data_IF_572404722701
#
_entry.id   IF_572404722701
#
_cell.length_a   1.000
_cell.length_b   1.000
_cell.length_c   1.000
_cell.angle_alpha   90.00
_cell.angle_beta   90.00
_cell.angle_gamma   90.00
#
_symmetry.space_group_name_H-M   'P 1'
#
loop_
_entity.id
_entity.type
_entity.pdbx_description
1 polymer ?
#
# COMPACT_ATOMS: atom_id res chain seq x y z
N UNK A 1 -7.78 -8.35 -19.06
CA UNK A 1 -7.21 -8.65 -20.30
C UNK A 1 -6.08 -7.29 -20.16
N UNK A 2 -4.81 -7.52 -21.44
CA UNK A 2 -3.85 -6.48 -21.43
C UNK A 2 -3.93 -6.09 -22.66
N UNK A 3 -3.86 -4.93 -23.12
CA UNK A 3 -4.29 -4.42 -24.57
C UNK A 3 -3.58 -3.21 -24.67
N UNK A 4 -3.45 -3.03 -25.85
CA UNK A 4 -2.73 -1.85 -26.59
C UNK A 4 -3.49 -0.39 -26.25
N UNK A 5 -2.93 0.69 -26.25
CA UNK A 5 -3.36 1.84 -26.43
C UNK A 5 -4.61 2.12 -27.49
N UNK A 6 -4.05 2.07 -28.66
CA UNK A 6 -4.56 1.64 -30.22
C UNK A 6 -5.90 0.59 -30.29
N UNK A 7 -5.60 -0.35 -29.58
CA UNK A 7 -6.59 -1.54 -29.56
C UNK A 7 -7.97 -0.87 -28.86
N UNK A 8 -7.41 -0.46 -27.46
CA UNK A 8 -8.80 0.37 -26.97
C UNK A 8 -9.87 1.10 -27.61
N UNK A 9 -9.14 2.31 -28.24
CA UNK A 9 -9.68 3.04 -29.17
C UNK A 9 -10.56 2.78 -29.91
N UNK A 10 -10.01 1.69 -31.08
CA UNK A 10 -10.45 0.96 -32.23
C UNK A 10 -11.36 -0.39 -32.01
N UNK A 11 -11.41 -0.76 -31.07
CA UNK A 11 -11.94 -1.63 -30.24
C UNK A 11 -13.36 -1.56 -29.80
N UNK A 12 -14.45 -1.50 -29.79
CA UNK A 12 -15.57 -1.42 -29.19
C UNK A 12 -15.88 -3.19 -27.67
N UNK A 13 -15.56 -3.59 -28.62
CA UNK A 13 -15.85 -4.95 -27.47
C UNK A 13 -14.89 -4.96 -26.24
N UNK A 14 -13.74 -4.04 -26.42
CA UNK A 14 -12.61 -3.84 -24.98
C UNK A 14 -13.24 -3.11 -24.07
N UNK A 15 -14.28 -1.71 -24.78
CA UNK A 15 -14.87 -0.61 -23.95
C UNK A 15 -15.66 -1.56 -23.30
N UNK A 16 -16.63 -2.90 -23.67
CA UNK A 16 -17.16 -4.06 -22.57
C UNK A 16 -16.86 -4.55 -21.43
N UNK A 17 -15.13 -4.31 -21.25
CA UNK A 17 -14.59 -5.18 -20.19
C UNK A 17 -14.59 -4.22 -18.97
N UNK A 18 -14.62 -5.09 -17.50
CA UNK A 18 -14.88 -4.38 -16.36
C UNK A 18 -13.11 -4.48 -15.81
N UNK A 19 -12.43 -4.63 -16.60
CA UNK A 19 -11.15 -4.46 -16.03
C UNK A 19 -10.30 -4.15 -17.60
N UNK A 20 -9.47 -3.45 -17.39
CA UNK A 20 -8.47 -3.07 -18.53
C UNK A 20 -6.70 -2.95 -18.13
N UNK A 21 -5.99 -3.13 -18.56
CA UNK A 21 -4.96 -3.14 -18.22
C UNK A 21 -3.76 -2.84 -19.18
N UNK A 22 -3.43 -1.36 -18.99
CA UNK A 22 -2.35 -0.91 -20.33
C UNK A 22 -0.42 -1.50 -19.47
N UNK A 23 0.15 -1.74 -20.78
CA UNK A 23 1.65 -1.72 -20.68
C UNK A 23 2.11 -1.09 -21.57
N UNK A 24 2.95 -0.13 -21.23
CA UNK A 24 4.31 0.68 -22.09
C UNK A 24 5.57 0.85 -21.55
N UNK A 25 6.21 1.10 -22.36
CA UNK A 25 7.66 1.21 -22.04
C UNK A 25 8.17 2.62 -21.82
N UNK A 26 6.99 3.57 -22.81
CA UNK A 26 7.33 4.93 -22.70
C UNK A 26 6.00 5.51 -22.00
N UNK A 27 6.09 6.97 -21.72
CA UNK A 27 5.30 8.12 -21.29
C UNK A 27 4.50 8.77 -22.12
N UNK A 28 3.65 8.14 -22.81
CA UNK A 28 3.12 8.30 -24.35
C UNK A 28 1.63 7.96 -23.63
N UNK A 29 0.70 9.14 -24.09
CA UNK A 29 -0.80 9.33 -24.18
C UNK A 29 -1.64 8.73 -23.03
N UNK A 30 -1.30 8.42 -21.60
CA UNK A 30 -2.49 8.54 -21.46
C UNK A 30 -2.56 9.47 -19.76
N UNK A 31 -2.15 10.40 -20.27
CA UNK A 31 -2.45 11.60 -19.52
C UNK A 31 -3.48 12.05 -19.55
N UNK A 32 -4.60 11.75 -20.57
CA UNK A 32 -6.09 11.89 -20.74
C UNK A 32 -7.04 11.82 -20.16
N UNK A 33 -6.45 9.75 -19.51
CA UNK A 33 -8.02 9.54 -18.84
C UNK A 33 -6.68 9.30 -17.08
N UNK A 34 -5.76 9.85 -16.93
CA UNK A 34 -5.42 9.66 -15.74
C UNK A 34 -4.77 11.33 -15.33
N UNK A 35 -5.17 12.70 -15.62
CA UNK A 35 -4.93 13.60 -15.82
C UNK A 35 -5.09 14.29 -14.36
N UNK A 36 -5.87 14.09 -13.80
CA UNK A 36 -5.88 14.76 -12.28
C UNK A 36 -5.29 14.43 -11.78
N UNK A 37 -3.66 15.21 -11.65
CA UNK A 37 -2.87 14.66 -10.56
C UNK A 37 -2.24 13.52 -10.50
N UNK A 38 -1.43 13.64 -11.32
CA UNK A 38 -0.53 12.34 -11.43
C UNK A 38 0.40 12.47 -10.48
N UNK A 39 0.63 11.35 -9.19
CA UNK A 39 1.84 11.27 -8.49
C UNK A 39 3.15 11.26 -8.69
N UNK A 40 3.44 10.85 -10.22
CA UNK A 40 4.32 10.51 -11.25
C UNK A 40 4.82 12.05 -11.71
N UNK A 41 4.49 12.98 -11.76
CA UNK A 41 4.76 14.17 -12.14
C UNK A 41 6.23 14.19 -12.19
N UNK A 42 6.86 14.13 -10.94
CA UNK A 42 8.44 14.66 -10.62
C UNK A 42 9.29 13.20 -11.18
N UNK A 43 9.13 12.93 -11.79
CA UNK A 43 9.13 11.37 -11.83
C UNK A 43 9.46 11.32 -13.77
N UNK A 44 8.47 12.18 -14.36
CA UNK A 44 8.73 12.14 -15.68
C UNK A 44 10.31 12.33 -16.20
N UNK A 45 10.69 11.19 -17.70
CA UNK A 45 11.78 11.43 -17.79
C UNK A 45 12.72 10.42 -17.06
N UNK A 46 12.45 9.74 -15.55
CA UNK A 46 13.61 8.39 -15.19
C UNK A 46 13.29 7.56 -15.85
N UNK A 47 14.38 6.93 -16.62
CA UNK A 47 14.29 5.96 -17.45
C UNK A 47 14.71 4.62 -16.42
N UNK A 48 14.65 4.73 -15.24
CA UNK A 48 14.84 3.71 -13.91
C UNK A 48 13.97 3.46 -13.34
N UNK A 49 12.47 4.14 -13.45
CA UNK A 49 11.34 4.00 -12.39
C UNK A 49 10.44 3.11 -13.21
N UNK A 50 9.76 2.29 -13.03
CA UNK A 50 8.72 2.25 -13.02
C UNK A 50 7.48 2.32 -12.23
N UNK A 51 6.53 2.60 -13.06
CA UNK A 51 5.05 3.25 -12.45
C UNK A 51 3.82 2.35 -12.20
N UNK A 52 3.33 1.82 -11.50
CA UNK A 52 1.62 1.64 -11.89
C UNK A 52 0.40 2.33 -11.10
N UNK A 53 -0.45 2.26 -11.74
CA UNK A 53 -1.31 3.07 -11.10
C UNK A 53 -2.83 2.02 -11.28
N UNK A 54 -3.97 1.97 -10.66
CA UNK A 54 -5.53 2.02 -11.27
C UNK A 54 -6.14 2.79 -10.70
N UNK A 55 -7.08 3.34 -11.41
CA UNK A 55 -8.13 3.83 -11.58
C UNK A 55 -9.36 3.39 -11.82
N UNK A 56 -10.40 3.71 -11.19
CA UNK A 56 -12.06 3.68 -11.41
C UNK A 56 -12.80 4.42 -12.05
N UNK A 57 -13.60 4.10 -13.56
CA UNK A 57 -13.95 5.04 -14.35
C UNK A 57 -15.37 4.61 -14.72
N UNK A 58 -16.23 4.92 -13.96
CA UNK A 58 -17.74 4.29 -13.63
C UNK A 58 -17.63 2.68 -13.86
N UNK A 59 -18.08 1.57 -13.73
CA UNK A 59 -18.13 0.40 -13.83
C UNK A 59 -16.69 -0.23 -14.02
N UNK A 60 -15.90 0.72 -14.64
CA UNK A 60 -14.68 0.24 -15.29
C UNK A 60 -13.31 -0.20 -14.34
N UNK A 61 -12.31 -0.99 -13.75
CA UNK A 61 -11.26 -0.11 -13.60
C UNK A 61 -10.07 -0.54 -15.00
N UNK A 62 -9.56 0.57 -14.49
CA UNK A 62 -7.97 0.60 -15.34
C UNK A 62 -6.75 0.81 -14.96
N UNK A 63 -6.00 -0.09 -15.16
CA UNK A 63 -4.58 -0.34 -14.86
C UNK A 63 -3.57 0.67 -15.78
N UNK A 64 -2.54 0.62 -15.43
CA UNK A 64 -1.63 1.03 -16.37
C UNK A 64 -0.23 0.77 -15.47
N UNK A 65 0.63 0.07 -16.37
CA UNK A 65 1.82 -0.11 -15.72
C UNK A 65 2.83 0.25 -16.98
N UNK A 66 3.75 1.07 -16.09
CA UNK A 66 4.84 1.58 -16.90
C UNK A 66 6.24 1.57 -16.69
N UNK A 67 6.59 0.63 -17.54
CA UNK A 67 7.96 0.20 -17.23
C UNK A 67 9.02 -0.04 -18.16
N UNK A 68 9.71 1.24 -18.28
CA UNK A 68 10.65 1.53 -19.34
C UNK A 68 11.94 0.99 -19.47
N UNK A 69 12.83 -0.28 -18.76
CA UNK A 69 13.28 -1.38 -18.38
C UNK A 69 12.78 -2.82 -18.45
N UNK A 70 12.94 -3.38 -19.32
CA UNK A 70 12.32 -4.58 -19.91
C UNK A 70 12.59 -5.74 -18.67
N UNK A 71 13.91 -5.55 -18.45
CA UNK A 71 14.62 -6.31 -17.18
C UNK A 71 14.11 -6.03 -15.90
N UNK A 72 13.29 -5.12 -15.58
CA UNK A 72 12.46 -5.15 -14.33
C UNK A 72 10.80 -6.17 -14.46
N UNK A 73 10.81 -6.13 -15.93
CA UNK A 73 9.48 -6.60 -15.98
C UNK A 73 9.48 -8.09 -14.68
N UNK A 74 10.01 -8.99 -15.19
CA UNK A 74 9.63 -10.67 -13.96
C UNK A 74 10.03 -9.79 -12.33
N UNK A 75 10.46 -8.85 -12.31
CA UNK A 75 10.78 -8.71 -10.75
C UNK A 75 9.51 -7.99 -10.31
N UNK A 76 8.85 -6.63 -10.91
CA UNK A 76 7.33 -6.46 -10.73
C UNK A 76 6.43 -7.43 -10.70
N UNK A 77 6.23 -8.48 -11.46
CA UNK A 77 5.33 -9.18 -12.03
C UNK A 77 5.18 -9.88 -10.39
N UNK A 78 6.60 -10.61 -9.80
CA UNK A 78 6.27 -11.26 -8.41
C UNK A 78 6.00 -10.55 -7.52
N UNK A 79 6.27 -9.14 -7.35
CA UNK A 79 6.14 -8.20 -6.22
C UNK A 79 5.06 -7.34 -6.35
N UNK A 80 4.43 -7.19 -7.56
CA UNK A 80 2.61 -6.46 -7.71
C UNK A 80 1.37 -7.33 -7.04
N UNK A 81 1.42 -9.00 -6.75
CA UNK A 81 0.37 -9.22 -6.16
C UNK A 81 0.40 -8.88 -4.09
N UNK A 82 1.75 -8.55 -3.85
CA UNK A 82 1.68 -7.91 -2.60
C UNK A 82 1.52 -6.53 -2.38
N UNK A 83 1.00 -5.97 -3.74
CA UNK A 83 0.61 -4.54 -3.45
C UNK A 83 -0.51 -4.53 -3.72
N UNK A 84 -1.56 -4.87 -3.80
CA UNK A 84 -3.41 -4.99 -4.25
C UNK A 84 -3.79 -4.18 -3.24
N UNK A 85 -3.79 -3.42 -2.22
CA UNK A 85 -4.08 -2.49 -1.32
C UNK A 85 -3.68 -0.92 -2.22
N UNK A 86 -2.70 -0.61 -2.58
CA UNK A 86 -2.50 0.10 -3.14
C UNK A 86 -2.84 0.70 -4.86
N UNK A 87 -3.31 2.07 -5.02
CA UNK A 87 -3.89 2.73 -5.90
C UNK A 87 -2.79 3.22 -7.28
N UNK A 88 -1.36 3.79 -6.60
CA UNK A 88 -0.62 3.45 -7.32
C UNK A 88 0.95 3.19 -6.24
N UNK A 89 2.03 3.11 -7.53
CA UNK A 89 3.09 2.30 -6.50
C UNK A 89 4.24 2.84 -7.82
N UNK A 90 5.81 3.18 -7.27
CA UNK A 90 6.45 3.56 -8.03
C UNK A 90 7.86 2.05 -7.53
N UNK A 91 8.77 1.79 -8.71
CA UNK A 91 9.73 1.13 -8.42
C UNK A 91 11.31 1.68 -8.85
N UNK A 92 11.99 1.63 -8.10
CA UNK A 92 13.13 1.87 -9.00
C UNK A 92 14.16 0.59 -9.45
N UNK A 93 14.69 0.59 -10.69
CA UNK A 93 15.96 -0.56 -10.67
C UNK A 93 15.31 -1.61 -11.37
N UNK A 94 16.20 -2.15 -12.14
CA UNK A 94 16.08 -3.37 -12.55
C UNK A 94 15.31 -4.95 -11.36
N UNK A 95 16.10 -4.59 -10.70
CA UNK A 95 15.46 -5.15 -8.81
C UNK A 95 14.55 -4.42 -8.90
N UNK A 96 13.45 -4.27 -9.21
CA UNK A 96 12.23 -3.65 -8.54
C UNK A 96 11.92 -2.89 -7.11
N UNK A 97 12.98 -1.28 -6.35
CA UNK A 97 13.05 -1.48 -5.38
C UNK A 97 11.40 -0.63 -4.90
N UNK A 98 10.36 -0.76 -4.19
CA UNK A 98 9.40 -0.04 -3.76
C UNK A 98 10.14 1.32 -3.27
N UNK A 99 9.58 2.85 -3.69
CA UNK A 99 10.02 3.69 -3.29
C UNK A 99 8.66 5.06 -2.90
N UNK A 100 7.92 4.20 -3.78
CA UNK A 100 6.45 5.12 -4.04
C UNK A 100 5.11 4.47 -3.38
N UNK A 101 4.13 5.04 -2.73
CA UNK A 101 3.02 3.66 -2.65
C UNK A 101 2.19 4.60 -2.32
N UNK A 102 0.56 4.38 -2.25
CA UNK A 102 -0.51 5.36 -2.04
C UNK A 102 -1.64 4.72 -2.52
N UNK A 103 -2.82 5.33 -2.29
CA UNK A 103 -4.01 5.01 -2.63
C UNK A 103 -4.73 6.32 -2.61
N UNK A 104 -5.95 6.39 -3.68
CA UNK A 104 -6.52 7.58 -4.22
C UNK A 104 -7.22 7.83 -2.85
N UNK A 105 -8.00 8.56 -2.62
CA UNK A 105 -9.05 9.49 -2.29
C UNK A 105 -10.62 8.58 -2.61
N UNK A 106 -11.27 8.58 -1.70
CA UNK A 106 -11.74 7.66 -2.20
C UNK A 106 -13.40 8.21 -2.57
N UNK A 107 -13.07 9.27 -3.65
CA UNK A 107 -14.31 10.34 -3.58
C UNK A 107 -15.47 9.52 -3.99
N UNK A 108 -16.56 10.15 -3.70
CA UNK A 108 -18.25 9.37 -4.16
C UNK A 108 -18.33 8.22 -3.08
N UNK A 109 -17.77 7.54 -1.82
CA UNK A 109 -17.80 6.44 -0.74
C UNK A 109 -18.94 7.15 -0.20
N UNK A 110 -19.65 6.51 0.36
CA UNK A 110 -20.96 6.61 1.30
C UNK A 110 -20.21 7.14 2.38
N UNK A 111 -18.76 6.54 3.18
CA UNK A 111 -18.15 6.81 4.71
C UNK A 111 -17.20 8.19 3.67
N UNK A 112 -17.08 8.94 2.32
CA UNK A 112 -16.45 10.36 2.27
C UNK A 112 -17.33 11.62 2.48
N UNK A 113 -17.16 11.95 3.11
CA UNK A 113 -18.51 13.63 3.56
C UNK A 113 -17.17 14.94 3.04
N UNK A 114 -17.66 15.38 2.15
CA UNK A 114 -17.07 16.17 1.62
C UNK A 114 -17.36 17.44 1.96
N UNK A 115 -16.93 18.59 2.86
CA UNK A 115 -17.78 19.87 3.08
C UNK A 115 -17.73 21.04 1.77
N UNK A 116 -18.94 21.63 1.88
CA UNK A 116 -19.19 22.41 0.67
C UNK A 116 -18.10 23.43 1.15
N UNK A 117 -17.52 23.46 -0.30
CA UNK A 117 -16.70 24.57 -0.23
C UNK A 117 -14.92 24.20 0.06
N UNK A 118 -14.82 23.55 0.60
CA UNK A 118 -13.40 22.72 1.05
C UNK A 118 -12.70 22.31 0.25
N UNK A 119 -12.55 22.70 -1.25
CA UNK A 119 -11.68 22.13 -2.25
C UNK A 119 -9.64 22.99 -1.64
N UNK A 120 -10.18 23.64 -0.44
CA UNK A 120 -8.87 23.46 -0.07
C UNK A 120 -7.75 22.54 0.51
N UNK A 121 -7.02 21.72 0.14
CA UNK A 121 -6.80 20.85 1.26
C UNK A 121 -5.67 21.86 1.53
N UNK A 122 -6.54 21.82 3.28
CA UNK A 122 -5.40 22.51 4.35
C UNK A 122 -3.89 21.50 4.07
N UNK A 123 -3.30 22.34 4.26
CA UNK A 123 -1.95 21.76 4.59
C UNK A 123 -1.53 21.12 5.85
N UNK A 124 -1.81 19.46 5.85
CA UNK A 124 -1.99 18.95 6.88
C UNK A 124 -0.79 19.27 7.67
N UNK A 125 -1.50 20.62 9.13
CA UNK A 125 -0.22 20.34 10.24
C UNK A 125 -0.07 19.24 10.54
N UNK A 126 1.08 18.81 10.54
CA UNK A 126 1.75 17.67 12.00
C UNK A 126 0.77 18.05 13.07
N UNK A 127 -0.31 17.28 13.06
CA UNK A 127 -1.13 17.29 14.36
C UNK A 127 -0.12 16.78 15.44
N UNK A 128 0.04 17.51 16.32
CA UNK A 128 0.63 17.00 17.83
C UNK A 128 0.35 15.65 17.98
N UNK A 129 0.86 14.55 18.57
CA UNK A 129 0.39 13.15 18.87
C UNK A 129 -0.84 13.61 20.09
N UNK A 130 -2.00 13.20 19.50
CA UNK A 130 -2.95 13.20 20.27
C UNK A 130 -2.92 12.77 21.72
N UNK A 131 -1.64 12.03 21.99
CA UNK A 131 -1.30 11.60 23.35
C UNK A 131 -0.12 11.78 23.30
N UNK A 132 0.99 12.87 23.66
CA UNK A 132 2.33 12.41 24.28
C UNK A 132 2.06 10.87 25.41
N UNK A 133 2.47 10.12 25.19
CA UNK A 133 2.55 8.54 26.40
C UNK A 133 3.88 9.64 26.99
N UNK A 134 3.59 9.90 28.30
CA UNK A 134 4.65 9.93 29.33
C UNK A 134 5.80 9.05 29.18
N UNK A 135 6.74 9.36 29.57
CA UNK A 135 8.05 8.34 29.55
C UNK A 135 7.62 7.02 30.34
N UNK A 136 6.39 6.55 29.94
CA UNK A 136 5.99 5.66 31.32
C UNK A 136 6.07 4.12 30.38
N UNK A 137 6.97 4.34 29.45
CA UNK A 137 7.38 2.95 28.44
C UNK A 137 8.68 2.69 29.26
N UNK A 138 9.44 1.74 30.11
CA UNK A 138 10.54 1.58 30.23
C UNK A 138 11.01 0.52 29.08
N UNK A 139 11.90 0.94 28.35
CA UNK A 139 12.37 -0.40 27.68
C UNK A 139 13.10 -1.41 27.99
N UNK A 140 13.58 -1.18 29.01
CA UNK A 140 14.01 -2.45 29.88
C UNK A 140 12.97 -3.67 30.38
N UNK A 141 11.93 -2.84 30.62
CA UNK A 141 10.85 -3.60 30.97
C UNK A 141 9.75 -4.48 29.71
N UNK A 142 10.16 -4.02 28.76
CA UNK A 142 9.65 -4.39 27.50
C UNK A 142 10.65 -5.46 27.18
N UNK A 143 11.96 -5.17 27.27
CA UNK A 143 12.99 -6.36 26.83
C UNK A 143 12.55 -7.18 27.55
N UNK A 144 12.63 -7.12 29.03
CA UNK A 144 12.42 -8.69 30.06
C UNK A 144 11.60 -9.79 28.95
N UNK A 145 10.18 -8.61 28.98
CA UNK A 145 9.29 -9.56 28.54
C UNK A 145 9.29 -10.33 27.03
N UNK A 146 9.95 -9.48 26.66
CA UNK A 146 10.23 -10.13 24.89
C UNK A 146 11.53 -11.26 25.07
N UNK A 147 12.38 -11.45 26.15
CA UNK A 147 13.33 -12.16 26.41
C UNK A 147 12.45 -13.24 26.89
N UNK A 148 11.68 -13.13 28.33
CA UNK A 148 10.93 -14.18 28.51
C UNK A 148 9.92 -15.01 27.72
N UNK A 149 9.18 -13.75 26.61
CA UNK A 149 8.35 -14.87 25.28
C UNK A 149 8.91 -15.53 24.46
N UNK A 150 10.31 -15.20 24.22
CA UNK A 150 11.27 -15.39 23.16
C UNK A 150 11.75 -17.10 23.82
N UNK A 151 11.89 -16.96 25.14
CA UNK A 151 13.01 -17.95 25.64
C UNK A 151 12.53 -19.55 24.83
N UNK A 152 13.61 -20.40 24.75
CA UNK A 152 13.39 -21.53 24.13
C UNK A 152 12.63 -22.49 24.84
N UNK A 153 12.36 -22.41 26.32
CA UNK A 153 11.04 -22.99 26.80
C UNK A 153 10.09 -22.88 26.20
N UNK A 154 9.79 -21.52 25.55
CA UNK A 154 8.73 -21.63 25.14
C UNK A 154 8.65 -22.30 23.99
N UNK A 155 8.88 -23.16 23.36
CA UNK A 155 8.96 -23.74 21.99
C UNK A 155 7.99 -23.02 20.92
N UNK A 156 8.78 -22.26 20.78
CA UNK A 156 8.00 -21.07 20.19
C UNK A 156 6.38 -20.47 20.08
N UNK A 157 5.63 -21.21 20.91
CA UNK A 157 4.50 -20.91 21.30
C UNK A 157 3.44 -21.38 20.25
N UNK A 158 3.66 -22.59 19.57
CA UNK A 158 2.93 -23.64 19.17
C UNK A 158 1.76 -23.75 19.56
N UNK A 159 0.50 -23.92 18.72
CA UNK A 159 -0.93 -24.13 19.08
C UNK A 159 -0.58 -25.54 20.34
N UNK A 160 -1.27 -25.68 21.24
CA UNK A 160 -1.22 -26.81 22.07
C UNK A 160 0.00 -27.19 22.64
N UNK A 161 0.94 -26.56 22.66
CA UNK A 161 2.35 -26.27 23.46
C UNK A 161 2.43 -25.80 25.12
N UNK A 162 2.61 -26.87 25.79
CA UNK A 162 3.08 -26.29 26.90
C UNK A 162 3.45 -24.66 26.74
N UNK A 163 4.16 -24.34 26.08
CA UNK A 163 4.75 -23.43 26.11
C UNK A 163 3.97 -21.57 25.26
N UNK A 164 2.76 -22.11 24.65
CA UNK A 164 1.66 -21.32 24.36
C UNK A 164 1.02 -21.25 25.89
N UNK A 165 0.55 -22.20 26.31
CA UNK A 165 0.22 -22.20 27.72
C UNK A 165 0.85 -21.12 29.09
N UNK A 166 1.88 -21.63 28.59
CA UNK A 166 2.86 -20.72 29.75
C UNK A 166 2.81 -19.26 29.90
N UNK A 167 3.21 -19.11 28.13
CA UNK A 167 2.82 -17.40 27.52
C UNK A 167 1.62 -16.59 27.97
N UNK A 168 0.08 -17.41 28.05
CA UNK A 168 -0.83 -16.72 28.16
C UNK A 168 -1.21 -16.82 29.27
N UNK A 169 -0.65 -17.42 30.46
CA UNK A 169 -0.68 -17.36 31.82
C UNK A 169 0.14 -16.07 31.97
N UNK A 170 1.31 -15.82 31.50
CA UNK A 170 2.39 -14.52 32.02
C UNK A 170 1.71 -13.62 31.24
N UNK A 171 1.11 -13.17 30.41
CA UNK A 171 0.63 -12.50 29.82
C UNK A 171 -0.70 -11.93 30.19
N UNK A 172 -1.71 -13.03 30.77
CA UNK A 172 -2.62 -12.53 31.48
C UNK A 172 -2.47 -11.84 33.39
N UNK A 173 -1.51 -12.95 33.88
CA UNK A 173 -0.49 -11.89 35.26
C UNK A 173 -0.14 -10.37 34.83
N UNK A 174 0.93 -10.26 33.77
CA UNK A 174 0.76 -8.98 33.60
C UNK A 174 -0.54 -7.68 33.50
N UNK A 175 -1.88 -8.68 32.35
CA UNK A 175 -2.97 -7.51 32.32
C UNK A 175 -3.75 -7.11 33.95
N UNK A 176 -3.56 -8.24 34.92
CA UNK A 176 -4.18 -8.21 35.95
C UNK A 176 -3.32 -7.13 37.12
N UNK A 177 -1.47 -7.04 37.32
CA UNK A 177 -0.82 -6.13 37.92
C UNK A 177 -1.06 -4.88 36.70
N UNK A 178 -1.48 -4.32 35.39
CA UNK A 178 -2.11 -3.52 35.03
C UNK A 178 -3.01 -2.96 35.21
N UNK A 179 -4.14 -3.80 36.13
CA UNK A 179 -5.56 -3.45 36.47
C UNK A 179 -6.48 -3.50 35.45
N UNK A 180 -6.28 -4.79 34.19
CA UNK A 180 -6.99 -4.30 32.88
C UNK A 180 -8.12 -5.36 32.90
N UNK A 181 -7.79 -6.49 34.05
CA UNK A 181 -8.63 -7.81 34.51
C UNK A 181 -9.02 -7.60 36.39
#
# INVERSE_FOLDING_TARGET
>A
EIVSWDDYYENSDIGNSTEIWFLSGDHVGLNDLFLEESPFSSLKGDTDVSTIQVRRKGDQTLGWIQAPMESAIPGLARKLPHYGKYSYLAFRGEEPANFMKGQWSAVGSPLFWDSPGSRQLLPSEKRSPLARPGEVIDPRQVMKHVEWLADPEREGRGVGSEGLHSATLFVAGEFEKAGLI
#
